data_IF_268578522279
#
_entry.id   IF_268578522279
#
_cell.length_a   1.000
_cell.length_b   1.000
_cell.length_c   1.000
_cell.angle_alpha   90.00
_cell.angle_beta   90.00
_cell.angle_gamma   90.00
#
_symmetry.space_group_name_H-M   'P 1'
#
loop_
_entity.id
_entity.type
_entity.pdbx_description
1 polymer ?
#
# COMPACT_ATOMS: atom_id res chain seq x y z
N UNK A 1 6.79 -3.64 -13.17
CA UNK A 1 6.06 -4.07 -11.98
C UNK A 1 7.33 -3.29 -10.93
N UNK A 2 6.45 -2.49 -10.10
CA UNK A 2 7.45 -1.64 -8.89
C UNK A 2 7.80 -3.07 -8.07
N UNK A 3 8.49 -3.05 -7.08
CA UNK A 3 8.50 -4.47 -6.07
C UNK A 3 8.49 -3.37 -5.06
N UNK A 4 7.04 -3.21 -4.29
CA UNK A 4 6.73 -2.81 -3.14
C UNK A 4 7.61 -3.71 -2.41
N UNK A 5 7.60 -4.87 -2.18
CA UNK A 5 8.43 -6.07 -0.75
C UNK A 5 9.62 -5.93 -1.25
N UNK A 6 10.50 -5.72 -1.73
CA UNK A 6 11.74 -5.41 -1.81
C UNK A 6 12.18 -4.26 -1.42
N UNK A 7 11.38 -3.30 -1.98
CA UNK A 7 11.77 -1.97 -1.03
C UNK A 7 10.99 -1.62 0.36
N UNK A 8 10.10 -2.23 0.53
CA UNK A 8 9.79 -2.78 2.12
C UNK A 8 11.34 -3.02 3.03
N UNK A 9 11.39 -4.32 2.35
CA UNK A 9 12.69 -4.89 3.12
C UNK A 9 13.22 -4.08 3.11
N UNK A 10 14.21 -3.96 2.27
CA UNK A 10 15.13 -2.51 2.44
C UNK A 10 15.37 -1.53 3.24
N UNK A 11 14.55 -1.31 3.47
CA UNK A 11 13.83 0.25 4.40
C UNK A 11 14.00 -0.32 5.84
N UNK A 12 13.21 -1.32 5.95
CA UNK A 12 13.02 -2.46 7.10
C UNK A 12 14.26 -2.49 7.38
N UNK A 13 15.47 -3.62 7.02
CA UNK A 13 16.62 -3.72 7.38
C UNK A 13 17.53 -2.56 7.44
N UNK A 14 17.69 -1.75 6.56
CA UNK A 14 18.46 -0.25 6.80
C UNK A 14 17.78 0.67 8.42
N UNK A 15 16.62 0.63 8.57
CA UNK A 15 16.16 1.09 10.00
C UNK A 15 17.08 0.37 10.90
N UNK A 16 16.70 -1.27 10.93
CA UNK A 16 17.39 -2.25 12.06
C UNK A 16 18.43 -2.12 12.26
N UNK A 17 19.49 -1.86 10.90
CA UNK A 17 21.20 -1.76 10.56
C UNK A 17 21.12 -0.12 11.08
N UNK A 18 21.16 0.54 11.11
CA UNK A 18 20.93 1.73 11.98
C UNK A 18 21.02 1.81 13.35
N UNK A 19 19.87 1.39 14.25
CA UNK A 19 19.90 1.09 15.78
C UNK A 19 20.82 0.22 15.89
N UNK A 20 21.35 -0.66 15.11
CA UNK A 20 22.34 -1.67 15.64
C UNK A 20 23.72 -1.11 15.64
N UNK A 21 23.90 0.05 14.87
CA UNK A 21 25.04 1.12 14.64
C UNK A 21 25.32 1.98 15.38
N UNK A 22 24.26 3.01 15.86
CA UNK A 22 23.72 4.30 16.51
C UNK A 22 23.78 4.03 17.74
N UNK A 23 22.85 2.64 18.36
CA UNK A 23 22.68 2.33 20.16
C UNK A 23 23.19 1.47 20.29
N UNK A 24 24.34 0.54 19.62
CA UNK A 24 25.19 -0.29 19.90
C UNK A 24 25.23 -0.70 21.57
N UNK A 25 25.00 -1.55 21.76
CA UNK A 25 25.95 -1.65 23.21
C UNK A 25 26.91 -2.49 23.47
N UNK A 26 27.61 -2.98 24.55
CA UNK A 26 28.76 -3.73 24.34
C UNK A 26 28.07 -5.29 24.79
N UNK A 27 26.82 -5.44 25.23
CA UNK A 27 25.97 -6.73 25.54
C UNK A 27 25.61 -7.81 24.72
N UNK A 28 26.38 -8.53 24.30
CA UNK A 28 25.61 -9.47 22.81
C UNK A 28 24.72 -10.33 23.06
N UNK A 29 24.02 -10.56 24.29
CA UNK A 29 22.84 -10.79 24.65
C UNK A 29 21.66 -9.87 24.52
N UNK A 30 21.96 -8.70 25.13
CA UNK A 30 20.89 -7.72 25.00
C UNK A 30 21.04 -7.29 23.14
N UNK A 31 21.78 -7.82 22.43
CA UNK A 31 21.93 -7.09 20.86
C UNK A 31 21.18 -8.50 20.28
N UNK A 32 21.37 -9.59 20.66
CA UNK A 32 20.72 -10.26 19.98
C UNK A 32 19.01 -10.73 20.61
N UNK A 33 18.45 -9.84 21.94
CA UNK A 33 17.41 -10.06 22.13
C UNK A 33 16.50 -8.68 21.71
N UNK A 34 17.42 -7.65 21.41
CA UNK A 34 16.48 -6.80 20.77
C UNK A 34 16.47 -6.71 19.52
N UNK A 35 17.58 -7.72 18.61
CA UNK A 35 17.33 -8.08 16.98
C UNK A 35 16.04 -8.74 16.85
N UNK A 36 15.84 -9.45 17.75
CA UNK A 36 14.91 -10.50 17.75
C UNK A 36 13.39 -9.68 18.01
N UNK A 37 13.47 -8.79 18.76
CA UNK A 37 11.91 -7.59 19.18
C UNK A 37 12.15 -7.06 17.91
N UNK A 38 13.14 -5.87 17.42
CA UNK A 38 12.92 -5.30 16.12
C UNK A 38 12.25 -6.03 14.96
N UNK A 39 12.82 -7.39 14.67
CA UNK A 39 12.10 -8.34 13.94
C UNK A 39 10.25 -9.11 13.93
N UNK A 40 9.61 -8.46 15.74
CA UNK A 40 8.50 -8.96 15.87
C UNK A 40 7.71 -7.95 15.32
N UNK A 41 6.27 -8.75 14.60
CA UNK A 41 6.05 -7.92 14.30
C UNK A 41 5.03 -6.54 14.92
N UNK A 42 4.22 -5.63 14.78
CA UNK A 42 4.16 -4.73 15.16
C UNK A 42 4.84 -3.91 16.35
N UNK A 43 6.44 -4.29 16.40
CA UNK A 43 7.12 -3.29 16.90
C UNK A 43 7.62 -2.32 16.18
N UNK A 44 8.98 -2.84 15.36
CA UNK A 44 9.40 -1.59 14.50
C UNK A 44 8.07 -1.67 12.96
N UNK A 45 7.70 -2.30 12.74
CA UNK A 45 7.18 -2.58 11.01
C UNK A 45 6.04 -3.66 11.76
N UNK A 46 5.11 -3.38 10.54
CA UNK A 46 4.15 -4.48 10.68
C UNK A 46 4.26 -4.97 8.63
N UNK A 47 4.37 -6.22 8.58
CA UNK A 47 4.11 -6.54 7.24
C UNK A 47 3.29 -5.96 6.49
N UNK A 48 3.00 -5.30 5.02
CA UNK A 48 1.96 -4.81 4.28
C UNK A 48 1.00 -5.71 3.90
N UNK A 49 -0.07 -5.05 4.02
CA UNK A 49 -1.21 -5.90 3.55
C UNK A 49 -0.97 -5.97 1.87
N UNK A 50 -0.83 -6.42 1.26
CA UNK A 50 -0.80 -6.68 -0.60
C UNK A 50 -1.96 -6.49 -1.05
N UNK A 51 -2.71 -5.45 -1.78
CA UNK A 51 -3.80 -5.64 -2.58
C UNK A 51 -3.35 -5.92 -3.88
N UNK A 52 -3.60 -6.86 -4.76
CA UNK A 52 -3.28 -7.10 -6.19
C UNK A 52 -4.37 -6.02 -7.07
N UNK A 53 -3.62 -5.24 -7.67
CA UNK A 53 -4.57 -4.19 -8.54
C UNK A 53 -4.62 -4.50 -9.86
N UNK A 54 -5.39 -5.64 -10.35
CA UNK A 54 -5.01 -5.46 -12.06
C UNK A 54 -5.31 -4.48 -12.56
N UNK A 55 -4.36 -4.38 -13.70
CA UNK A 55 -4.69 -3.49 -14.16
C UNK A 55 -6.14 -3.38 -15.32
N UNK A 56 -7.09 -2.49 -14.78
CA UNK A 56 -7.69 -1.78 -15.40
C UNK A 56 -7.92 -2.13 -16.66
N UNK A 57 -8.85 -2.74 -17.25
CA UNK A 57 -8.82 -2.67 -18.61
C UNK A 57 -10.03 -1.44 -19.59
N UNK A 58 -9.15 -1.00 -19.81
CA UNK A 58 -10.51 0.35 -20.60
C UNK A 58 -11.57 -0.68 -20.90
N UNK A 59 -12.59 0.42 -21.10
CA UNK A 59 -13.85 0.32 -21.13
C UNK A 59 -14.19 0.69 -22.77
N UNK A 60 -13.07 1.79 -23.14
CA UNK A 60 -13.37 2.45 -24.08
C UNK A 60 -14.28 3.81 -24.48
N UNK A 61 -15.34 3.61 -23.27
CA UNK A 61 -16.25 4.48 -23.24
C UNK A 61 -15.67 6.11 -22.40
N UNK A 62 -16.03 6.93 -22.54
CA UNK A 62 -15.85 8.45 -21.85
C UNK A 62 -17.12 8.47 -21.17
N UNK A 63 -16.76 9.47 -19.94
CA UNK A 63 -18.06 10.24 -19.96
C UNK A 63 -19.33 10.45 -20.51
N UNK A 64 -19.15 11.16 -21.43
CA UNK A 64 -20.55 11.37 -22.53
C UNK A 64 -20.76 10.11 -22.87
N UNK A 65 -20.29 9.00 -22.99
CA UNK A 65 -20.66 7.91 -23.55
C UNK A 65 -21.79 7.03 -22.81
N UNK A 66 -20.93 7.30 -21.27
CA UNK A 66 -22.09 6.68 -20.15
C UNK A 66 -23.38 6.50 -20.08
N UNK A 67 -24.86 5.19 -20.62
CA UNK A 67 -25.91 5.62 -20.75
C UNK A 67 -26.26 5.01 -19.05
N UNK A 68 -27.65 5.27 -18.92
CA UNK A 68 -28.19 4.70 -17.79
C UNK A 68 -27.98 3.35 -17.39
N UNK A 69 -27.90 2.28 -18.49
CA UNK A 69 -27.59 1.31 -17.96
C UNK A 69 -26.22 0.54 -17.65
N UNK A 70 -25.25 1.83 -17.71
CA UNK A 70 -24.19 1.40 -17.43
C UNK A 70 -23.56 1.90 -16.09
N UNK A 71 -24.90 3.16 -15.84
CA UNK A 71 -24.44 3.44 -14.53
C UNK A 71 -25.90 2.73 -13.51
N UNK A 72 -25.89 1.20 -13.76
CA UNK A 72 -26.80 0.27 -12.96
C UNK A 72 -28.13 1.36 -12.69
N UNK A 73 -28.37 1.78 -14.16
CA UNK A 73 -30.00 2.30 -13.87
C UNK A 73 -30.27 2.44 -12.20
N UNK A 74 -29.14 3.42 -11.20
CA UNK A 74 -29.56 3.84 -10.06
C UNK A 74 -29.54 5.11 -10.13
N UNK A 75 -29.14 6.08 -11.22
CA UNK A 75 -29.78 7.81 -10.92
C UNK A 75 -30.84 8.09 -12.09
N UNK A 76 -31.47 9.09 -11.68
CA UNK A 76 -32.30 9.80 -12.77
C UNK A 76 -31.65 10.76 -13.64
N UNK A 77 -32.26 10.64 -14.61
CA UNK A 77 -31.60 11.62 -16.04
C UNK A 77 -30.84 13.08 -15.43
N UNK A 78 -32.03 13.93 -14.61
CA UNK A 78 -31.01 14.60 -13.96
C UNK A 78 -29.45 15.11 -13.32
N UNK A 79 -29.69 13.84 -12.33
CA UNK A 79 -28.12 13.35 -12.05
C UNK A 79 -27.32 12.89 -13.44
N UNK A 80 -27.74 12.23 -13.56
CA UNK A 80 -26.76 11.73 -14.74
C UNK A 80 -25.80 12.84 -16.17
N UNK A 81 -27.45 14.10 -15.92
CA UNK A 81 -26.79 15.39 -16.91
C UNK A 81 -26.10 15.93 -15.64
N UNK A 82 -25.86 16.07 -14.75
CA UNK A 82 -24.81 16.58 -13.75
C UNK A 82 -23.50 15.96 -13.83
N UNK A 83 -23.43 14.76 -13.37
CA UNK A 83 -22.42 14.06 -13.85
C UNK A 83 -21.47 14.22 -15.02
N UNK A 84 -22.47 14.21 -16.26
CA UNK A 84 -21.84 14.68 -16.93
C UNK A 84 -21.19 16.09 -17.47
N UNK A 85 -21.89 16.47 -16.88
CA UNK A 85 -21.42 18.47 -16.87
C UNK A 85 -20.18 18.78 -16.09
N UNK A 86 -19.26 17.78 -15.00
CA UNK A 86 -18.23 18.19 -14.30
C UNK A 86 -17.13 17.59 -15.57
#
# INVERSE_FOLDING_TARGET
MKDPIGSFETIKENFIRYIKTAFRTKFEGIEKERYDLLNYDRVLYRKPWIEPLPDYVSSGKKINDLTLEDLGNALSDAEVKLLKGL
#
